data_IF_105154398435
#
_entry.id   IF_105154398435
#
_cell.length_a   1.000
_cell.length_b   1.000
_cell.length_c   1.000
_cell.angle_alpha   90.00
_cell.angle_beta   90.00
_cell.angle_gamma   90.00
#
_symmetry.space_group_name_H-M   'P 1'
#
loop_
_entity.id
_entity.type
_entity.pdbx_description
1 polymer ?
#
# COMPACT_ATOMS: atom_id res chain seq x y z
N UNK A 1 23.00 -9.53 -34.48
CA UNK A 1 21.42 -9.20 -34.07
C UNK A 1 21.95 -8.89 -32.55
N UNK A 2 22.92 -9.17 -31.71
CA UNK A 2 23.37 -8.58 -30.67
C UNK A 2 23.30 -6.72 -30.46
N UNK A 3 23.62 -6.50 -30.86
CA UNK A 3 23.66 -4.74 -30.51
C UNK A 3 22.18 -3.82 -30.45
N UNK A 4 21.26 -4.54 -31.29
CA UNK A 4 19.67 -3.93 -30.66
C UNK A 4 19.00 -3.89 -29.40
N UNK A 5 19.29 -4.93 -28.83
CA UNK A 5 18.97 -5.32 -27.22
C UNK A 5 19.31 -4.68 -26.61
N UNK A 6 20.27 -4.59 -26.30
CA UNK A 6 21.45 -3.53 -25.10
C UNK A 6 20.45 -2.21 -25.10
N UNK A 7 20.47 -1.64 -26.70
CA UNK A 7 20.03 0.11 -26.44
C UNK A 7 18.36 -0.45 -26.02
N UNK A 8 17.29 -0.95 -26.37
CA UNK A 8 15.97 -1.03 -26.12
C UNK A 8 16.04 -1.33 -24.34
N UNK A 9 17.04 -1.93 -23.67
CA UNK A 9 16.75 -2.59 -21.87
C UNK A 9 17.37 -1.45 -21.37
N UNK A 10 18.37 -0.19 -22.08
CA UNK A 10 18.68 0.95 -21.56
C UNK A 10 18.22 1.90 -21.54
N UNK A 11 17.31 2.27 -22.74
CA UNK A 11 16.08 2.83 -22.59
C UNK A 11 14.83 2.85 -22.08
N UNK A 12 14.17 1.55 -21.70
CA UNK A 12 13.38 0.94 -21.10
C UNK A 12 13.85 1.29 -19.40
N UNK A 13 14.99 1.02 -18.87
CA UNK A 13 15.44 1.64 -17.77
C UNK A 13 15.43 2.80 -17.65
N UNK A 14 16.21 3.81 -18.43
CA UNK A 14 15.73 5.67 -18.12
C UNK A 14 14.47 5.77 -18.07
N UNK A 15 13.63 5.42 -19.28
CA UNK A 15 12.67 5.55 -19.14
C UNK A 15 11.50 4.93 -17.79
N UNK A 16 11.85 4.09 -16.93
CA UNK A 16 11.64 3.59 -15.46
C UNK A 16 12.04 4.52 -14.42
N UNK A 17 13.55 4.71 -14.98
CA UNK A 17 14.43 6.14 -13.92
C UNK A 17 13.70 7.51 -14.03
N UNK A 18 13.08 8.08 -15.34
CA UNK A 18 12.94 9.29 -15.22
C UNK A 18 11.63 9.18 -14.82
N UNK A 19 10.39 8.11 -15.53
CA UNK A 19 9.54 8.09 -14.17
C UNK A 19 9.08 8.15 -12.64
N UNK A 20 10.35 7.41 -12.09
CA UNK A 20 10.23 7.65 -10.61
C UNK A 20 11.28 8.86 -10.19
N UNK A 21 11.84 9.45 -11.04
CA UNK A 21 12.37 11.08 -11.04
C UNK A 21 11.55 12.29 -10.90
N UNK A 22 10.43 11.94 -11.62
CA UNK A 22 9.00 12.88 -11.97
C UNK A 22 8.69 12.67 -10.75
N UNK A 23 8.39 11.56 -10.39
CA UNK A 23 7.02 11.21 -9.27
C UNK A 23 8.05 11.31 -7.97
N UNK A 24 9.28 11.58 -7.86
CA UNK A 24 9.73 11.71 -6.51
C UNK A 24 9.85 13.52 -6.53
N UNK A 25 9.68 14.05 -7.57
CA UNK A 25 9.68 15.61 -7.84
C UNK A 25 8.38 16.02 -7.02
N UNK A 26 7.32 15.98 -8.00
CA UNK A 26 6.18 15.98 -7.71
C UNK A 26 5.93 15.65 -6.28
N UNK A 27 6.19 14.83 -5.28
CA UNK A 27 5.81 14.51 -3.91
C UNK A 27 6.74 15.62 -3.27
N UNK A 28 7.90 16.02 -3.80
CA UNK A 28 8.44 17.17 -2.94
C UNK A 28 8.04 18.58 -3.36
N UNK A 29 7.46 18.61 -4.41
CA UNK A 29 6.84 19.87 -4.93
C UNK A 29 5.35 20.06 -3.76
N UNK A 30 4.73 18.68 -3.73
CA UNK A 30 3.16 18.97 -2.96
C UNK A 30 3.67 19.11 -1.24
N UNK A 31 4.80 18.22 -0.71
CA UNK A 31 5.32 18.63 0.38
C UNK A 31 5.57 20.15 0.70
N UNK A 32 6.36 20.87 -0.25
CA UNK A 32 6.67 21.93 0.17
C UNK A 32 5.52 23.22 -0.40
N UNK A 33 4.39 23.09 -0.66
CA UNK A 33 3.46 23.84 -0.75
C UNK A 33 2.04 23.60 0.14
N UNK A 34 1.75 22.11 0.94
CA UNK A 34 0.93 22.05 1.95
C UNK A 34 1.30 22.41 3.18
N UNK A 35 2.74 22.38 3.52
CA UNK A 35 2.89 22.76 4.77
C UNK A 35 3.37 21.57 5.85
N UNK A 36 2.48 20.29 4.86
CA UNK A 36 2.26 18.83 5.63
C UNK A 36 3.64 18.01 5.32
N UNK A 37 4.43 18.12 6.25
CA UNK A 37 5.50 17.55 6.16
C UNK A 37 5.20 15.79 6.08
N UNK A 38 5.28 14.96 5.27
CA UNK A 38 5.05 13.78 5.08
C UNK A 38 6.34 12.99 5.59
N UNK A 39 6.83 13.60 6.86
CA UNK A 39 8.44 12.61 7.28
C UNK A 39 8.54 11.23 6.26
N UNK A 40 7.03 10.33 6.59
CA UNK A 40 7.62 9.14 6.36
C UNK A 40 6.57 8.88 5.29
N UNK A 41 6.87 9.99 3.90
CA UNK A 41 6.68 9.68 2.61
C UNK A 41 6.64 8.51 1.81
N UNK A 42 7.78 7.52 2.40
CA UNK A 42 8.12 5.84 1.61
C UNK A 42 6.83 5.10 2.27
N UNK A 43 6.07 5.51 3.18
CA UNK A 43 4.64 4.23 3.91
C UNK A 43 4.37 4.13 2.23
N UNK A 44 4.15 4.78 1.75
CA UNK A 44 3.51 5.19 0.50
C UNK A 44 3.94 3.52 -0.29
N UNK A 45 4.88 3.07 -0.23
CA UNK A 45 5.23 1.93 -0.75
C UNK A 45 4.64 0.87 0.05
N UNK A 46 4.42 0.91 1.02
CA UNK A 46 3.74 0.14 2.44
C UNK A 46 2.04 -0.24 2.10
N UNK A 47 1.87 1.15 1.29
CA UNK A 47 0.08 1.13 0.93
C UNK A 47 0.11 0.07 -0.32
N UNK A 48 1.11 -0.23 -1.63
CA UNK A 48 1.33 -1.06 -2.43
C UNK A 48 0.90 -2.48 -2.54
N UNK A 49 1.25 -3.28 -1.60
CA UNK A 49 1.22 -4.68 -0.93
C UNK A 49 -0.35 -4.60 -0.37
N UNK A 50 -0.74 -3.54 0.88
CA UNK A 50 -2.37 -3.20 0.92
C UNK A 50 -3.10 -3.17 0.21
N UNK A 51 -3.39 -2.33 -1.21
CA UNK A 51 -3.83 -2.34 -2.26
C UNK A 51 -4.05 -3.59 -2.99
N UNK A 52 -3.10 -4.30 -3.49
CA UNK A 52 -2.89 -5.66 -3.55
C UNK A 52 -3.87 -6.37 -2.91
N UNK A 53 -3.97 -6.92 -1.82
CA UNK A 53 -4.53 -7.69 -0.75
C UNK A 53 -6.05 -7.08 -0.84
N UNK A 54 -6.48 -5.79 -0.88
CA UNK A 54 -7.93 -5.67 -1.47
C UNK A 54 -8.36 -5.47 -2.15
N UNK A 55 -7.42 -5.78 -3.46
CA UNK A 55 -8.35 -5.63 -4.80
C UNK A 55 -8.22 -6.85 -4.83
N UNK A 56 -7.35 -8.18 -4.54
CA UNK A 56 -8.11 -9.65 -4.49
C UNK A 56 -9.01 -9.72 -3.58
N UNK A 57 -9.38 -9.25 -2.75
CA UNK A 57 -10.34 -9.94 -1.53
C UNK A 57 -11.30 -9.39 -2.41
N UNK A 58 -11.91 -8.11 -3.40
CA UNK A 58 -12.34 -8.07 -3.86
C UNK A 58 -12.75 -8.32 -4.90
N UNK A 59 -11.91 -8.84 -5.96
CA UNK A 59 -12.26 -9.91 -6.36
C UNK A 59 -12.87 -11.20 -6.18
N UNK A 60 -12.28 -12.15 -5.27
CA UNK A 60 -12.85 -12.99 -4.63
C UNK A 60 -14.03 -12.93 -3.63
N UNK A 61 -14.77 -11.64 -3.27
CA UNK A 61 -16.28 -11.28 -3.11
C UNK A 61 -17.18 -11.10 -4.29
N UNK A 62 -16.18 -10.99 -5.41
CA UNK A 62 -17.34 -10.48 -6.59
C UNK A 62 -17.48 -12.31 -6.76
N UNK A 63 -16.41 -13.00 -7.38
CA UNK A 63 -16.77 -14.09 -7.66
C UNK A 63 -17.38 -15.08 -6.75
N UNK A 64 -17.03 -14.90 -5.20
CA UNK A 64 -18.07 -15.79 -5.07
C UNK A 64 -19.44 -15.70 -4.44
N UNK A 65 -20.21 -14.75 -5.78
CA UNK A 65 -21.27 -14.11 -5.72
C UNK A 65 -21.63 -13.08 -4.53
N UNK A 66 -20.62 -12.52 -4.15
CA UNK A 66 -20.71 -11.40 -3.03
C UNK A 66 -21.02 -12.17 -1.61
N UNK A 67 -20.63 -13.14 -1.78
CA UNK A 67 -20.76 -13.74 -0.21
C UNK A 67 -19.05 -13.21 0.47
N UNK A 68 -19.27 -13.24 1.90
CA UNK A 68 -18.01 -13.11 2.83
C UNK A 68 -17.65 -14.32 3.14
N UNK A 69 -16.73 -14.94 2.50
CA UNK A 69 -16.23 -16.50 2.73
C UNK A 69 -14.77 -16.12 3.35
N UNK A 70 -14.49 -17.47 3.82
CA UNK A 70 -13.41 -17.15 5.18
C UNK A 70 -12.27 -16.84 3.85
N UNK A 71 -11.92 -17.28 3.05
CA UNK A 71 -10.97 -16.63 1.82
C UNK A 71 -10.97 -15.09 1.90
N UNK A 72 -11.98 -14.53 1.61
CA UNK A 72 -12.15 -12.94 1.42
C UNK A 72 -12.24 -12.22 2.84
N UNK A 73 -12.12 -12.93 3.94
CA UNK A 73 -11.89 -12.16 5.28
C UNK A 73 -10.20 -12.33 5.45
N UNK A 74 -9.40 -13.44 5.03
CA UNK A 74 -8.38 -13.95 5.38
C UNK A 74 -7.47 -12.94 4.42
N UNK A 75 -7.88 -12.36 3.34
CA UNK A 75 -7.48 -11.59 2.21
C UNK A 75 -7.46 -10.29 3.04
N UNK A 76 -8.57 -9.91 3.55
CA UNK A 76 -8.60 -8.23 4.49
C UNK A 76 -7.96 -8.35 5.79
N UNK A 77 -7.47 -9.39 6.21
CA UNK A 77 -6.71 -9.23 7.51
C UNK A 77 -5.80 -9.12 6.99
N UNK A 78 -5.45 -9.86 6.02
CA UNK A 78 -3.69 -10.01 5.64
C UNK A 78 -3.11 -8.51 5.06
N UNK A 79 -4.59 -7.52 4.38
CA UNK A 79 -3.89 -5.99 3.95
C UNK A 79 -4.12 -5.22 4.82
N UNK A 80 -5.39 -5.38 6.22
CA UNK A 80 -5.41 -4.36 7.03
C UNK A 80 -3.71 -4.04 7.99
N UNK A 81 -3.18 -5.24 7.57
CA UNK A 81 -2.35 -4.90 9.01
C UNK A 81 -1.04 -4.02 8.12
N UNK A 82 -0.56 -4.08 6.90
CA UNK A 82 -0.16 -3.15 6.10
C UNK A 82 -0.42 -1.68 5.90
N UNK A 83 -2.14 -1.59 5.49
CA UNK A 83 -2.70 -0.23 5.43
C UNK A 83 -2.26 0.25 6.61
N UNK A 84 -2.86 -0.59 7.90
CA UNK A 84 -2.78 0.33 9.20
C UNK A 84 -0.85 0.92 9.41
N UNK A 85 -0.60 -0.06 9.43
CA UNK A 85 1.41 0.70 9.11
C UNK A 85 1.48 1.54 8.49
N UNK A 86 1.27 1.62 7.15
CA UNK A 86 1.30 2.91 6.08
C UNK A 86 0.44 4.15 6.64
N UNK A 87 -0.57 3.76 7.15
CA UNK A 87 -1.64 5.58 7.41
C UNK A 87 -0.50 5.90 8.71
N UNK A 88 -0.01 4.62 10.34
CA UNK A 88 0.41 5.19 10.70
C UNK A 88 1.59 6.02 11.19
N UNK A 89 2.46 5.36 9.77
CA UNK A 89 3.53 6.37 8.90
C UNK A 89 3.10 8.02 8.66
N UNK A 90 2.17 7.33 7.77
CA UNK A 90 2.12 8.60 6.54
C UNK A 90 1.59 9.76 7.24
N UNK A 91 0.67 9.83 8.33
CA UNK A 91 -0.10 10.57 8.91
C UNK A 91 1.28 10.85 10.38
N UNK A 92 2.10 10.31 10.67
CA UNK A 92 2.85 10.40 11.68
C UNK A 92 2.25 10.26 13.31
N UNK A 93 1.40 8.85 13.14
CA UNK A 93 0.30 8.94 14.36
C UNK A 93 1.30 8.00 15.32
N UNK A 94 0.99 8.59 16.97
CA UNK A 94 2.09 7.93 17.81
C UNK A 94 1.60 6.66 18.33
N UNK A 95 2.63 5.72 18.39
CA UNK A 95 1.94 4.46 18.27
C UNK A 95 1.44 3.75 19.49
N UNK A 96 1.46 4.85 20.72
CA UNK A 96 0.50 4.66 21.87
C UNK A 96 -0.75 4.93 21.54
N UNK A 97 -1.26 5.71 20.57
CA UNK A 97 -3.09 5.36 20.01
C UNK A 97 -3.31 4.52 19.47
N UNK A 98 -2.06 3.76 18.13
CA UNK A 98 -2.82 2.42 17.65
C UNK A 98 -2.96 1.16 18.22
N UNK A 99 -1.96 1.05 19.66
CA UNK A 99 -1.65 -0.48 20.19
C UNK A 99 -3.38 -0.87 20.70
N UNK A 100 -4.50 0.10 21.07
CA UNK A 100 -5.55 -0.29 21.17
C UNK A 100 -6.37 -0.69 20.60
N UNK A 101 -6.43 0.01 18.94
CA UNK A 101 -7.40 -0.72 17.69
C UNK A 101 -7.16 -2.73 17.97
N UNK A 102 -5.50 -2.43 18.03
CA UNK A 102 -5.32 -3.64 17.26
C UNK A 102 -5.65 -4.93 18.71
N UNK A 103 -6.13 -4.31 19.58
CA UNK A 103 -7.10 -5.43 20.51
C UNK A 103 -8.56 -5.81 20.27
N UNK A 104 -9.44 -4.34 19.97
CA UNK A 104 -10.53 -4.42 19.45
C UNK A 104 -10.66 -4.93 17.68
N UNK A 105 -9.80 -5.19 17.03
CA UNK A 105 -9.79 -5.99 15.95
C UNK A 105 -9.55 -7.33 16.09
N UNK A 106 -8.72 -7.73 17.30
CA UNK A 106 -8.85 -9.36 17.71
C UNK A 106 -9.45 -9.31 18.57
N UNK A 107 -10.50 -8.76 19.22
CA UNK A 107 -12.05 -8.86 20.06
C UNK A 107 -12.68 -9.21 18.59
N UNK A 108 -13.39 -8.37 17.40
CA UNK A 108 -14.29 -8.05 16.67
C UNK A 108 -13.62 -9.75 15.95
N UNK A 109 -12.42 -10.42 15.73
CA UNK A 109 -12.11 -11.54 15.12
C UNK A 109 -13.03 -13.00 15.88
N UNK A 110 -12.20 -12.65 17.24
CA UNK A 110 -12.63 -13.76 17.95
C UNK A 110 -14.43 -14.34 17.67
N UNK A 111 -15.19 -12.88 17.90
CA UNK A 111 -16.55 -12.79 17.74
C UNK A 111 -16.93 -13.49 16.21
N UNK A 112 -16.09 -13.37 15.84
CA UNK A 112 -16.52 -13.88 14.33
C UNK A 112 -15.69 -14.79 13.42
N UNK A 113 -15.27 -15.69 14.03
CA UNK A 113 -13.99 -16.89 13.45
C UNK A 113 -15.18 -18.28 14.51
#
# INVERSE_FOLDING_TARGET
MSSKENAQDSNQRNLILGVVLIGVGLIFLFNNYFDFYLDNWWALFILIPAFIAFNEAWKLYKQNGQIFTREVKNRIIGGIFPLVVALVFLLNIDWGTIWPIFIIIIGIFMLFN
#
